data_IF_354212583500
#
_entry.id   IF_354212583500
#
_cell.length_a   1.000
_cell.length_b   1.000
_cell.length_c   1.000
_cell.angle_alpha   90.00
_cell.angle_beta   90.00
_cell.angle_gamma   90.00
#
_symmetry.space_group_name_H-M   'P 1'
#
loop_
_entity.id
_entity.type
_entity.pdbx_description
1 polymer ?
#
# COMPACT_ATOMS: atom_id res chain seq x y z
N UNK A 1 12.83 -56.20 -20.98
CA UNK A 1 11.81 -55.70 -19.91
C UNK A 1 13.05 -54.18 -19.41
N UNK A 2 14.37 -54.27 -19.96
CA UNK A 2 14.56 -53.30 -20.06
C UNK A 2 14.29 -51.42 -20.45
N UNK A 3 13.60 -51.22 -21.30
CA UNK A 3 12.89 -50.25 -21.87
C UNK A 3 12.12 -49.65 -20.97
N UNK A 4 10.86 -50.68 -20.06
CA UNK A 4 10.62 -50.41 -19.09
C UNK A 4 11.16 -49.37 -18.39
N UNK A 5 11.75 -49.59 -17.97
CA UNK A 5 12.66 -49.24 -16.61
C UNK A 5 13.31 -48.08 -16.71
N UNK A 6 13.39 -48.18 -18.07
CA UNK A 6 14.27 -46.35 -18.61
C UNK A 6 13.11 -45.52 -18.90
N UNK A 7 11.80 -45.98 -19.05
CA UNK A 7 10.89 -44.97 -19.21
C UNK A 7 10.29 -45.00 -18.01
N UNK A 8 10.29 -45.38 -16.75
CA UNK A 8 10.40 -44.96 -15.93
C UNK A 8 10.78 -44.27 -14.94
N UNK A 9 12.36 -44.09 -15.38
CA UNK A 9 13.09 -43.46 -14.70
C UNK A 9 13.48 -42.20 -15.57
N UNK A 10 12.45 -41.89 -16.80
CA UNK A 10 12.72 -40.92 -17.52
C UNK A 10 11.70 -39.84 -17.02
N UNK A 11 10.27 -41.20 -16.86
CA UNK A 11 9.45 -39.83 -16.50
C UNK A 11 9.50 -39.37 -14.81
N UNK A 12 10.20 -39.82 -14.05
CA UNK A 12 10.57 -39.38 -13.06
C UNK A 12 11.45 -38.78 -12.40
N UNK A 13 12.48 -38.42 -13.85
CA UNK A 13 13.43 -37.38 -13.49
C UNK A 13 12.28 -35.99 -14.15
N UNK A 14 11.47 -36.27 -15.22
CA UNK A 14 10.84 -34.90 -16.03
C UNK A 14 9.85 -34.29 -14.57
N UNK A 15 9.18 -35.45 -14.05
CA UNK A 15 8.13 -34.74 -12.58
C UNK A 15 9.37 -34.30 -12.15
N UNK A 16 10.79 -34.71 -11.41
CA UNK A 16 11.48 -34.51 -10.66
C UNK A 16 11.83 -32.65 -10.89
N UNK A 17 11.85 -32.43 -12.15
CA UNK A 17 12.84 -31.13 -12.74
C UNK A 17 11.35 -30.04 -12.56
N UNK A 18 10.34 -30.75 -13.46
CA UNK A 18 9.05 -29.94 -12.94
C UNK A 18 8.74 -28.99 -12.17
N UNK A 19 8.62 -29.96 -10.67
CA UNK A 19 8.44 -29.99 -9.50
C UNK A 19 9.28 -28.29 -8.79
N UNK A 20 10.64 -29.00 -9.74
CA UNK A 20 11.76 -27.73 -8.61
C UNK A 20 11.85 -26.84 -9.56
N UNK A 21 11.03 -26.49 -10.28
CA UNK A 21 10.42 -25.05 -11.29
C UNK A 21 9.32 -25.02 -10.65
N UNK A 22 8.55 -25.34 -9.81
CA UNK A 22 7.08 -25.00 -9.70
C UNK A 22 7.17 -24.10 -8.45
N UNK A 23 7.69 -22.99 -8.42
CA UNK A 23 7.45 -21.74 -7.26
C UNK A 23 6.11 -21.85 -6.70
N UNK A 24 5.35 -22.74 -5.48
CA UNK A 24 4.43 -22.89 -4.78
C UNK A 24 4.45 -21.55 -4.04
N UNK A 25 5.11 -20.78 -3.27
CA UNK A 25 5.44 -20.07 -2.12
C UNK A 25 5.87 -18.82 -3.45
N UNK A 26 4.69 -17.85 -4.31
CA UNK A 26 5.49 -16.85 -4.74
C UNK A 26 5.28 -15.75 -3.37
N UNK A 27 5.81 -15.02 -2.99
CA UNK A 27 5.57 -13.59 -2.33
C UNK A 27 4.32 -13.36 -3.03
N UNK A 28 3.03 -12.67 -1.90
CA UNK A 28 2.08 -12.15 -2.03
C UNK A 28 2.44 -10.56 -2.98
N UNK A 29 1.68 -10.33 -4.15
CA UNK A 29 2.11 -9.37 -5.43
C UNK A 29 2.94 -9.95 -6.38
N UNK A 30 2.97 -10.04 -7.38
CA UNK A 30 3.41 -10.15 -8.90
C UNK A 30 3.93 -8.45 -9.28
N UNK A 31 4.97 -8.14 -10.48
CA UNK A 31 5.39 -6.64 -10.89
C UNK A 31 3.94 -6.12 -11.69
N UNK A 32 2.86 -6.74 -11.70
CA UNK A 32 1.45 -6.52 -11.99
C UNK A 32 0.26 -6.19 -11.07
N UNK A 33 0.46 -6.85 -10.02
CA UNK A 33 -0.14 -6.88 -8.96
C UNK A 33 -0.88 -5.14 -7.93
N UNK A 34 0.42 -4.79 -8.37
CA UNK A 34 -0.01 -3.52 -7.62
C UNK A 34 -0.16 -2.12 -8.69
N UNK A 35 -1.07 -2.76 -9.59
CA UNK A 35 -1.69 -1.50 -10.78
C UNK A 35 -2.96 -1.14 -10.10
N UNK A 36 -4.04 -2.17 -9.91
CA UNK A 36 -5.48 -1.73 -9.32
C UNK A 36 -6.24 -1.82 -8.24
N UNK A 37 -5.01 -1.65 -7.07
CA UNK A 37 -5.79 -1.44 -5.93
C UNK A 37 -5.95 0.32 -5.37
N UNK A 38 -7.41 0.44 -4.87
CA UNK A 38 -7.31 1.34 -3.92
C UNK A 38 -6.56 1.57 -2.75
N UNK A 39 -6.20 2.91 -2.90
CA UNK A 39 -5.15 2.74 -1.82
C UNK A 39 -6.24 2.81 -0.43
N UNK A 40 -6.05 2.43 -0.05
CA UNK A 40 -6.83 2.08 1.81
C UNK A 40 -5.61 2.98 2.67
N UNK A 41 -7.07 3.27 4.01
CA UNK A 41 -6.02 3.49 5.38
C UNK A 41 -5.36 2.34 5.90
N UNK A 42 -4.64 2.85 6.56
CA UNK A 42 -3.89 1.10 7.25
C UNK A 42 -5.01 1.03 8.47
N UNK A 43 -4.99 0.01 9.04
CA UNK A 43 -5.52 -0.56 9.98
C UNK A 43 -5.78 0.11 11.37
N UNK A 44 -6.74 -0.26 11.94
CA UNK A 44 -6.76 0.44 13.36
C UNK A 44 -6.20 -0.10 14.30
N UNK A 45 -5.78 0.87 15.47
CA UNK A 45 -4.68 -0.10 16.45
C UNK A 45 -5.17 0.95 17.85
N UNK A 46 -4.60 1.11 18.82
CA UNK A 46 -4.75 1.20 19.78
C UNK A 46 -5.91 1.08 20.93
N UNK A 47 -6.02 1.99 21.58
CA UNK A 47 -7.20 1.37 22.89
C UNK A 47 -8.41 2.48 21.79
N UNK A 48 -9.09 0.97 22.29
CA UNK A 48 -10.94 1.54 21.27
C UNK A 48 -10.50 1.76 20.25
N UNK A 49 -9.50 1.51 18.78
CA UNK A 49 -9.29 1.54 17.27
C UNK A 49 -9.56 2.70 17.35
N UNK A 50 -8.52 3.39 18.36
CA UNK A 50 -8.64 4.98 18.11
C UNK A 50 -7.55 5.86 17.15
N UNK A 51 -6.30 4.59 17.33
CA UNK A 51 -5.50 4.85 16.46
C UNK A 51 -4.83 4.30 14.64
N UNK A 52 -4.36 4.63 14.20
CA UNK A 52 -3.60 3.68 12.86
C UNK A 52 -2.54 3.46 13.09
N UNK A 53 -1.95 2.53 12.46
CA UNK A 53 -1.04 1.63 12.16
C UNK A 53 -0.08 2.81 10.86
N UNK A 54 1.31 3.31 11.56
CA UNK A 54 2.19 4.05 10.58
C UNK A 54 3.55 2.89 10.47
N UNK A 55 3.18 1.67 11.27
CA UNK A 55 4.62 0.81 10.49
C UNK A 55 4.28 -0.47 11.44
N UNK A 56 4.81 -1.48 11.47
CA UNK A 56 4.88 -2.85 12.19
C UNK A 56 4.77 -2.37 13.67
N UNK A 57 5.55 -1.46 14.39
CA UNK A 57 5.70 -1.38 15.58
C UNK A 57 5.45 -0.20 16.04
N UNK A 58 4.27 0.37 15.27
CA UNK A 58 3.84 2.31 15.34
C UNK A 58 2.41 2.63 15.10
N UNK A 59 1.44 2.68 16.19
CA UNK A 59 0.40 3.19 16.40
C UNK A 59 -0.26 4.22 16.74
N UNK A 60 -0.54 5.84 15.45
CA UNK A 60 -0.25 7.04 16.06
C UNK A 60 -2.16 6.88 16.18
N UNK A 61 -2.98 8.38 17.11
CA UNK A 61 -3.91 8.86 17.27
C UNK A 61 -4.06 9.91 17.64
N UNK A 62 -4.53 11.29 16.96
CA UNK A 62 -4.69 12.30 17.55
C UNK A 62 -5.26 12.31 19.37
N UNK A 63 -5.64 11.33 19.58
CA UNK A 63 -6.27 11.30 20.97
C UNK A 63 -5.48 10.18 21.83
N UNK A 64 -4.35 9.67 21.00
CA UNK A 64 -3.99 8.63 22.38
C UNK A 64 -2.47 8.71 22.07
N UNK A 65 -1.79 9.78 21.10
CA UNK A 65 -0.41 9.90 20.87
C UNK A 65 0.00 9.09 19.79
N UNK A 66 1.39 8.73 19.94
CA UNK A 66 2.05 7.62 19.55
C UNK A 66 2.53 6.42 20.39
N UNK A 67 2.00 4.88 20.57
CA UNK A 67 2.79 3.95 20.83
C UNK A 67 3.76 2.94 19.99
N UNK A 68 5.36 3.37 20.66
CA UNK A 68 5.72 2.20 19.60
C UNK A 68 6.50 1.38 20.50
N UNK A 69 7.08 0.59 19.48
CA UNK A 69 6.99 -0.60 20.29
C UNK A 69 6.19 -1.64 21.60
N UNK A 70 4.96 -0.89 21.50
CA UNK A 70 3.96 -1.35 22.67
C UNK A 70 3.33 -2.35 21.97
N UNK A 71 2.53 -3.46 23.27
CA UNK A 71 1.71 -4.73 22.65
C UNK A 71 0.48 -4.26 22.18
N UNK A 72 0.23 -3.11 22.22
CA UNK A 72 -0.94 -2.37 21.29
C UNK A 72 -0.28 -2.11 20.20
N UNK A 73 0.64 -2.47 19.41
CA UNK A 73 1.04 -2.25 17.62
C UNK A 73 1.29 -3.39 17.88
N UNK A 74 1.03 -4.61 17.82
CA UNK A 74 1.19 -5.81 17.61
C UNK A 74 0.31 -6.29 16.25
N UNK A 75 -0.59 -5.28 16.55
CA UNK A 75 -1.40 -5.62 15.27
C UNK A 75 -1.37 -5.05 13.98
N UNK A 76 -0.38 -4.55 13.65
CA UNK A 76 0.35 -3.47 13.14
C UNK A 76 1.30 -4.25 12.29
N UNK A 77 1.89 -5.30 12.84
CA UNK A 77 2.59 -6.65 11.88
C UNK A 77 1.73 -7.29 11.21
N UNK A 78 0.16 -7.36 11.39
CA UNK A 78 -1.02 -7.82 10.63
C UNK A 78 -0.58 -7.25 9.05
N UNK A 79 -0.33 -5.89 9.01
CA UNK A 79 -0.27 -5.27 7.67
C UNK A 79 0.45 -5.56 6.69
N UNK A 80 1.98 -6.10 6.91
CA UNK A 80 2.65 -6.81 6.38
C UNK A 80 2.25 -8.00 5.32
N UNK A 81 1.20 -8.74 5.80
CA UNK A 81 0.33 -9.71 5.35
C UNK A 81 -0.66 -9.89 4.77
N UNK A 82 -0.84 -8.73 4.60
CA UNK A 82 -1.99 -7.83 3.51
C UNK A 82 -2.07 -7.61 2.23
N UNK A 83 -2.13 -8.09 1.06
CA UNK A 83 -1.68 -8.30 0.04
C UNK A 83 -2.23 -6.91 -0.98
N UNK A 84 -3.01 -6.20 -0.40
CA UNK A 84 -3.07 -4.67 -0.88
C UNK A 84 -2.31 -3.52 0.28
N UNK A 85 -2.22 -2.57 -0.96
CA UNK A 85 -1.02 -1.50 0.19
C UNK A 85 -1.92 -0.70 0.73
N UNK A 86 -1.97 -0.07 1.83
CA UNK A 86 -2.55 0.85 2.59
C UNK A 86 -1.42 2.29 2.68
N UNK A 87 -2.26 3.12 2.91
CA UNK A 87 -1.60 4.74 3.37
C UNK A 87 -1.59 5.04 4.89
N UNK A 88 -1.08 5.27 5.57
CA UNK A 88 -1.18 6.08 7.09
C UNK A 88 -1.89 7.12 6.66
N UNK A 89 -2.61 7.43 7.50
CA UNK A 89 -3.63 9.10 7.31
C UNK A 89 -3.01 10.01 8.29
N UNK A 90 -2.87 11.36 7.37
CA UNK A 90 -2.44 12.63 7.80
C UNK A 90 -1.88 13.06 6.18
N UNK A 91 -1.44 14.28 7.24
CA UNK A 91 -1.01 15.12 6.27
C UNK A 91 0.93 14.91 5.63
N UNK A 92 1.55 14.97 4.66
CA UNK A 92 3.35 14.81 4.69
C UNK A 92 3.71 15.68 5.18
N UNK A 93 4.54 14.74 6.19
CA UNK A 93 6.24 15.57 6.48
C UNK A 93 7.41 14.96 6.99
N UNK A 94 8.46 15.53 7.02
CA UNK A 94 9.98 15.33 6.62
C UNK A 94 10.23 14.85 5.02
N UNK A 95 10.97 13.54 5.18
CA UNK A 95 11.22 13.06 3.58
C UNK A 95 10.10 12.29 3.09
N UNK A 96 9.85 11.17 4.10
CA UNK A 96 8.67 9.97 3.85
C UNK A 96 7.48 9.61 4.85
N UNK A 97 7.49 11.20 6.14
CA UNK A 97 6.23 10.47 6.79
C UNK A 97 5.39 10.92 6.77
N UNK A 98 4.12 10.70 7.97
CA UNK A 98 3.43 11.89 7.93
C UNK A 98 2.98 12.58 9.18
N UNK A 99 2.00 13.41 9.21
CA UNK A 99 1.55 14.11 10.62
C UNK A 99 0.69 12.51 11.66
N UNK A 100 1.19 12.09 12.70
CA UNK A 100 0.45 10.75 13.31
C UNK A 100 0.05 11.38 14.67
N UNK A 101 0.08 12.31 15.17
CA UNK A 101 0.11 13.20 16.10
C UNK A 101 0.09 14.62 16.03
N UNK A 102 -0.16 15.62 17.33
CA UNK A 102 -0.23 16.86 17.49
C UNK A 102 1.82 16.69 17.55
N UNK A 103 1.98 17.76 16.75
CA UNK A 103 3.75 17.91 16.36
C UNK A 103 4.37 16.63 16.65
N UNK A 104 4.06 15.78 15.61
CA UNK A 104 5.01 14.47 15.33
C UNK A 104 4.34 13.50 14.21
N UNK A 105 5.70 13.64 13.92
CA UNK A 105 5.56 13.30 12.53
C UNK A 105 6.14 11.53 12.52
N UNK A 106 5.91 11.06 11.90
CA UNK A 106 5.93 9.33 12.09
C UNK A 106 5.82 8.77 10.72
N UNK A 107 7.70 8.20 9.98
CA UNK A 107 7.19 7.30 8.78
C UNK A 107 7.29 5.31 9.46
N UNK A 108 7.46 4.54 8.64
CA UNK A 108 7.59 3.17 9.23
C UNK A 108 8.27 2.72 9.79
N UNK A 109 9.70 3.83 10.22
CA UNK A 109 10.81 2.76 11.14
C UNK A 109 10.84 4.24 12.50
N UNK A 110 10.10 5.39 12.60
CA UNK A 110 9.90 5.58 13.83
C UNK A 110 9.24 7.34 13.81
N UNK A 111 9.62 7.98 15.20
CA UNK A 111 8.29 9.35 14.69
C UNK A 111 9.33 9.89 15.62
N UNK A 112 9.26 11.52 14.80
CA UNK A 112 9.91 12.89 15.48
C UNK A 112 9.05 13.26 15.67
N UNK A 113 9.55 14.60 16.65
CA UNK A 113 8.92 15.59 16.55
C UNK A 113 8.98 17.07 15.39
N UNK A 114 7.98 17.44 14.88
CA UNK A 114 7.88 18.47 14.08
C UNK A 114 6.97 19.67 14.09
N UNK A 115 7.54 20.47 13.42
CA UNK A 115 6.41 21.70 13.90
C UNK A 115 5.23 21.67 12.94
N UNK A 116 5.68 21.36 11.53
CA UNK A 116 4.56 20.83 10.24
C UNK A 116 3.54 20.46 11.35
N UNK A 117 3.22 19.45 11.89
CA UNK A 117 2.03 18.74 12.26
C UNK A 117 1.40 19.44 13.52
N UNK A 118 0.98 20.63 13.15
CA UNK A 118 0.42 21.64 14.39
C UNK A 118 -0.72 21.05 14.42
N UNK A 119 -1.85 21.05 15.39
CA UNK A 119 -3.38 20.34 15.91
C UNK A 119 -3.53 20.82 14.55
N UNK A 120 -4.83 19.73 13.58
CA UNK A 120 -5.71 20.05 13.34
C UNK A 120 -6.30 20.68 11.92
N UNK A 121 -5.76 20.82 10.73
CA UNK A 121 -7.25 21.15 10.47
C UNK A 121 -7.65 19.26 9.96
N UNK A 122 -8.84 18.84 10.08
CA UNK A 122 -9.26 17.64 10.19
C UNK A 122 -9.35 17.57 8.65
N UNK A 123 -9.07 17.37 7.34
CA UNK A 123 -8.93 16.55 6.53
C UNK A 123 -8.75 15.24 6.59
N UNK A 124 -10.10 14.41 7.30
CA UNK A 124 -10.16 13.48 7.09
C UNK A 124 -11.29 13.40 5.31
N UNK A 125 -10.93 11.95 4.38
CA UNK A 125 -11.06 12.64 3.36
C UNK A 125 -12.52 13.05 3.21
N UNK A 126 -12.59 14.07 3.04
CA UNK A 126 -14.22 14.79 2.42
C UNK A 126 -14.27 13.79 1.68
N UNK A 127 -16.07 13.22 1.57
CA UNK A 127 -16.57 13.10 0.82
C UNK A 127 -16.58 13.74 -0.62
N UNK A 128 -16.28 13.27 -1.34
CA UNK A 128 -16.30 13.81 -2.89
C UNK A 128 -17.35 14.81 -3.24
N UNK A 129 -17.56 15.67 -3.75
CA UNK A 129 -18.20 16.38 -3.77
C UNK A 129 -18.79 16.15 -5.00
N UNK A 130 -20.48 16.17 -5.56
CA UNK A 130 -20.19 15.71 -6.66
C UNK A 130 -20.24 16.77 -8.13
N UNK A 131 -19.10 16.03 -8.72
CA UNK A 131 -18.48 16.58 -9.76
C UNK A 131 -19.44 17.58 -10.38
N UNK A 132 -19.21 19.31 -10.56
CA UNK A 132 -20.25 19.80 -11.35
C UNK A 132 -19.61 19.54 -12.46
N UNK A 133 -20.93 20.02 -13.57
CA UNK A 133 -20.43 19.49 -14.96
C UNK A 133 -19.58 20.46 -15.42
N UNK A 134 -19.40 21.81 -15.25
CA UNK A 134 -18.64 22.79 -15.38
C UNK A 134 -16.94 21.87 -15.13
N UNK A 135 -16.43 21.53 -14.29
CA UNK A 135 -15.33 20.85 -14.34
C UNK A 135 -15.15 19.72 -15.20
N UNK A 136 -15.91 18.98 -15.94
CA UNK A 136 -15.85 18.21 -17.18
C UNK A 136 -15.38 18.49 -18.32
N UNK A 137 -15.96 20.10 -18.49
CA UNK A 137 -16.10 21.07 -19.88
C UNK A 137 -14.38 21.32 -19.35
N UNK A 138 -13.71 21.59 -18.68
CA UNK A 138 -12.75 21.88 -18.64
C UNK A 138 -11.49 21.06 -18.64
N UNK A 139 -12.04 19.80 -18.27
CA UNK A 139 -11.15 18.68 -18.52
C UNK A 139 -10.93 18.04 -19.89
N UNK A 140 -12.17 18.43 -20.43
CA UNK A 140 -12.14 17.70 -22.18
C UNK A 140 -11.90 18.72 -22.88
N UNK A 141 -12.20 20.01 -22.39
CA UNK A 141 -10.84 21.45 -23.32
C UNK A 141 -9.55 20.90 -23.09
N UNK A 142 -9.32 20.54 -22.29
CA UNK A 142 -7.61 19.77 -22.27
C UNK A 142 -7.52 18.65 -22.55
N UNK A 143 -8.29 17.94 -22.90
CA UNK A 143 -7.73 16.96 -23.51
C UNK A 143 -8.34 16.55 -25.03
N UNK A 144 -8.96 17.76 -25.45
CA UNK A 144 -8.64 18.19 -26.90
C UNK A 144 -7.34 18.71 -27.58
N UNK A 145 -7.04 19.85 -27.00
CA UNK A 145 -5.63 20.50 -26.89
C UNK A 145 -4.66 19.34 -26.77
N UNK A 146 -4.60 18.20 -26.02
CA UNK A 146 -3.59 16.83 -26.09
C UNK A 146 -3.90 15.96 -27.14
N UNK A 147 -5.49 15.83 -27.96
CA UNK A 147 -5.59 14.84 -29.11
C UNK A 147 -5.09 15.79 -30.27
N UNK A 148 -3.84 15.46 -30.46
CA UNK A 148 -3.18 15.65 -32.10
C UNK A 148 -2.69 14.25 -31.96
N UNK A 149 -3.57 13.18 -32.87
CA UNK A 149 -3.04 12.02 -33.24
C UNK A 149 -2.57 11.84 -34.47
N UNK A 150 -1.81 10.76 -34.49
CA UNK A 150 -0.82 10.48 -35.79
C UNK A 150 -0.47 11.14 -36.63
N UNK A 151 0.78 11.29 -36.80
CA UNK A 151 1.57 10.67 -38.19
C UNK A 151 1.87 9.06 -38.10
N UNK A 152 1.36 8.87 -39.18
CA UNK A 152 1.37 7.27 -39.90
C UNK A 152 3.01 7.76 -41.30
N UNK A 153 3.88 6.55 -41.56
CA UNK A 153 4.41 6.38 -42.49
C UNK A 153 5.76 7.65 -42.64
N UNK A 154 7.03 6.99 -42.11
CA UNK A 154 7.74 7.04 -43.17
C UNK A 154 8.68 5.72 -42.59
#
# INVERSE_FOLDING_TARGET
MSGGLLSVVGLLCLLSVCSACYISNCPIGGKRAVQDWPSRQCMSCGPGDRGRCFGPSICCGEGIGCLVGSPETLRCLEEDFLPSPCEAPGKACGYEGRCAAPRVCCDSEGCSMDQSCVDGDADGPAPAPPASSQDLLLKLLHLSNHAHPYRLHQ
#
